data_IF_124268362034
#
_entry.id   IF_124268362034
#
_cell.length_a   1.000
_cell.length_b   1.000
_cell.length_c   1.000
_cell.angle_alpha   90.00
_cell.angle_beta   90.00
_cell.angle_gamma   90.00
#
_symmetry.space_group_name_H-M   'P 1'
#
loop_
_entity.id
_entity.type
_entity.pdbx_description
1 polymer ?
#
# COMPACT_ATOMS: atom_id res chain seq x y z
N UNK A 1 -76.23 61.64 53.59
CA UNK A 1 -75.71 60.12 53.79
C UNK A 1 -74.42 60.09 53.15
N UNK A 2 -73.87 59.85 54.64
CA UNK A 2 -71.84 59.73 54.07
C UNK A 2 -71.46 58.67 54.10
N UNK A 3 -70.86 58.10 53.18
CA UNK A 3 -70.42 56.84 53.21
C UNK A 3 -68.63 56.71 53.36
N UNK A 4 -68.45 56.04 54.06
CA UNK A 4 -66.75 55.69 54.59
C UNK A 4 -65.77 55.38 53.14
N UNK A 5 -65.01 55.69 53.54
CA UNK A 5 -63.86 55.53 52.22
C UNK A 5 -62.81 54.79 53.20
N UNK A 6 -62.90 53.70 52.33
CA UNK A 6 -61.86 52.79 52.79
C UNK A 6 -60.71 53.00 52.26
N UNK A 7 -59.52 53.24 52.86
CA UNK A 7 -58.21 53.68 52.14
C UNK A 7 -57.85 51.75 52.34
N UNK A 8 -57.96 51.17 50.90
CA UNK A 8 -56.26 50.34 51.03
C UNK A 8 -54.89 50.52 51.54
N UNK A 9 -54.45 49.92 52.51
CA UNK A 9 -53.29 49.97 52.66
C UNK A 9 -52.75 48.73 51.63
N UNK A 10 -51.57 49.71 50.83
CA UNK A 10 -50.74 48.86 50.18
C UNK A 10 -49.56 47.85 51.09
N UNK A 11 -49.95 46.61 51.36
CA UNK A 11 -48.86 45.50 52.10
C UNK A 11 -47.33 45.87 51.08
N UNK A 12 -46.69 46.31 51.83
CA UNK A 12 -45.47 46.49 51.40
C UNK A 12 -44.42 45.58 51.44
N UNK A 13 -44.03 44.56 51.01
CA UNK A 13 -43.94 43.45 51.31
C UNK A 13 -42.04 43.73 51.13
N UNK A 14 -41.38 43.23 51.97
CA UNK A 14 -39.58 43.76 52.12
C UNK A 14 -38.97 43.15 51.27
N UNK A 15 -38.43 43.81 50.42
CA UNK A 15 -37.50 43.29 49.17
C UNK A 15 -36.74 42.77 49.72
N UNK A 16 -36.39 41.80 49.40
CA UNK A 16 -35.33 40.78 49.28
C UNK A 16 -34.11 40.89 48.42
N UNK A 17 -33.59 41.81 49.12
CA UNK A 17 -32.15 42.23 48.38
C UNK A 17 -31.13 41.16 47.92
N UNK A 18 -31.69 40.30 47.15
CA UNK A 18 -31.01 39.23 46.25
C UNK A 18 -30.40 39.80 45.82
N UNK A 19 -28.76 39.46 46.62
CA UNK A 19 -27.41 39.81 45.78
C UNK A 19 -27.44 39.07 44.68
N UNK A 20 -27.56 39.58 43.05
CA UNK A 20 -27.70 38.98 42.22
C UNK A 20 -25.73 39.18 42.28
N UNK A 21 -24.91 38.97 43.07
CA UNK A 21 -23.62 39.05 42.91
C UNK A 21 -23.65 37.77 41.19
N UNK A 22 -23.34 38.36 39.80
CA UNK A 22 -23.11 37.85 38.57
C UNK A 22 -21.56 37.17 39.19
N UNK A 23 -21.89 35.51 39.30
CA UNK A 23 -20.05 35.12 39.88
C UNK A 23 -20.15 34.82 37.79
N UNK A 24 -18.84 35.93 37.99
CA UNK A 24 -18.03 35.25 36.44
C UNK A 24 -17.13 34.11 36.78
N UNK A 25 -17.07 33.51 36.50
CA UNK A 25 -16.47 32.30 36.44
C UNK A 25 -15.44 32.39 35.00
N UNK A 26 -13.95 33.32 35.33
CA UNK A 26 -13.12 32.89 34.21
C UNK A 26 -12.82 31.82 33.56
N UNK A 27 -13.00 31.52 32.82
CA UNK A 27 -12.87 30.13 32.38
C UNK A 27 -12.00 30.41 31.05
N UNK A 28 -9.65 29.74 31.47
CA UNK A 28 -9.07 29.92 30.20
C UNK A 28 -9.76 29.40 29.12
N UNK A 29 -9.77 29.50 28.08
CA UNK A 29 -10.15 29.39 26.62
C UNK A 29 -8.56 29.34 25.79
N UNK A 30 -7.70 27.88 26.38
CA UNK A 30 -6.58 27.51 25.47
C UNK A 30 -6.68 27.60 23.96
N UNK A 31 -5.98 28.48 23.43
CA UNK A 31 -5.52 28.14 21.74
C UNK A 31 -5.07 26.75 21.31
N UNK A 32 -5.78 26.10 20.02
CA UNK A 32 -4.86 24.53 20.02
C UNK A 32 -3.84 25.06 19.17
N UNK A 33 -2.81 24.22 19.76
CA UNK A 33 -1.27 24.59 19.10
C UNK A 33 -1.46 23.73 17.61
N UNK A 34 -1.55 24.27 16.96
CA UNK A 34 -1.43 23.99 15.28
C UNK A 34 -0.07 23.66 14.81
N UNK A 35 -0.04 22.48 14.52
CA UNK A 35 1.74 22.55 14.16
C UNK A 35 1.89 22.91 12.61
N UNK A 36 2.80 23.31 12.31
CA UNK A 36 3.32 23.53 10.81
C UNK A 36 2.85 22.59 9.57
N UNK A 37 2.68 22.78 8.49
CA UNK A 37 2.03 21.87 7.56
C UNK A 37 2.73 22.35 6.37
N UNK A 38 3.79 21.34 5.09
CA UNK A 38 3.47 21.50 4.32
C UNK A 38 2.49 21.08 3.03
N UNK A 39 2.73 21.36 1.78
CA UNK A 39 2.11 20.82 0.43
C UNK A 39 2.94 19.94 -0.21
N UNK A 40 2.27 18.71 0.06
CA UNK A 40 3.07 17.67 -0.64
C UNK A 40 1.77 16.96 -1.80
N UNK A 41 3.00 16.81 -2.95
CA UNK A 41 2.46 15.88 -3.96
C UNK A 41 2.75 14.49 -3.69
N UNK A 42 1.16 13.80 -4.04
CA UNK A 42 1.53 12.31 -3.77
C UNK A 42 0.59 11.96 -5.16
N UNK A 43 1.64 10.60 -5.71
CA UNK A 43 1.98 10.30 -6.78
C UNK A 43 0.99 8.36 -6.55
N UNK A 44 0.01 8.07 -7.02
CA UNK A 44 -0.63 7.12 -7.06
C UNK A 44 -0.01 6.21 -7.80
N UNK A 45 -0.51 4.82 -8.05
CA UNK A 45 0.24 3.71 -8.59
C UNK A 45 -0.21 3.59 -10.20
N UNK A 46 -1.49 4.66 -9.79
CA UNK A 46 -2.08 4.83 -10.99
C UNK A 46 -1.21 5.62 -12.26
N UNK A 47 -0.59 6.16 -11.85
CA UNK A 47 0.26 7.37 -12.20
C UNK A 47 -1.05 8.72 -11.83
N UNK A 48 -1.89 8.69 -10.98
CA UNK A 48 -2.65 10.31 -10.34
C UNK A 48 -2.19 10.78 -9.25
N UNK A 49 -2.36 12.05 -9.56
CA UNK A 49 -1.54 12.63 -8.49
C UNK A 49 -2.56 14.01 -7.94
N UNK A 50 -2.30 14.20 -7.02
CA UNK A 50 -3.37 14.85 -5.74
C UNK A 50 -2.01 15.87 -4.86
N UNK A 51 -2.57 16.68 -4.08
CA UNK A 51 -1.89 17.65 -3.36
C UNK A 51 -2.65 17.34 -1.82
N UNK A 52 -2.12 17.29 -0.90
CA UNK A 52 -2.43 16.93 0.56
C UNK A 52 -1.68 18.32 1.45
N UNK A 53 -2.04 18.30 2.79
CA UNK A 53 -1.36 19.17 3.40
C UNK A 53 -0.76 17.77 4.38
N UNK A 54 0.27 17.48 4.67
CA UNK A 54 0.83 16.80 5.59
C UNK A 54 1.94 17.63 6.75
N UNK A 55 2.41 17.01 7.12
CA UNK A 55 3.52 17.34 8.27
C UNK A 55 4.97 17.12 7.94
N UNK A 56 5.09 16.30 7.13
CA UNK A 56 5.92 15.91 6.51
C UNK A 56 6.79 16.74 5.67
N UNK A 57 8.03 16.63 5.39
CA UNK A 57 8.61 18.19 4.80
C UNK A 57 9.21 17.45 3.52
N UNK A 58 8.90 16.29 3.09
CA UNK A 58 8.91 15.60 1.63
C UNK A 58 7.90 16.13 0.66
N UNK A 59 8.42 16.90 -0.28
CA UNK A 59 7.58 17.36 -1.54
C UNK A 59 6.80 16.62 -2.31
N UNK A 60 7.16 15.16 -2.32
CA UNK A 60 6.59 14.64 -3.32
C UNK A 60 6.85 13.07 -2.77
N UNK A 61 5.67 12.17 -2.65
CA UNK A 61 5.01 11.02 -1.81
C UNK A 61 4.63 9.89 -2.98
N UNK A 62 5.55 8.84 -3.54
CA UNK A 62 5.41 8.09 -4.42
C UNK A 62 5.12 6.82 -3.69
N UNK A 63 3.88 6.53 -3.71
CA UNK A 63 2.69 5.00 -3.03
C UNK A 63 2.78 3.75 -3.71
N UNK A 64 3.64 3.00 -3.22
CA UNK A 64 3.34 1.77 -3.74
C UNK A 64 1.76 0.68 -2.94
N UNK A 65 1.84 1.08 -2.61
CA UNK A 65 0.33 0.20 -2.34
C UNK A 65 -0.56 0.98 -1.53
N UNK A 66 -1.46 1.57 -2.92
CA UNK A 66 -2.98 2.25 -2.76
C UNK A 66 -3.84 1.31 -2.54
N UNK A 67 -5.27 2.27 -2.94
CA UNK A 67 -6.37 1.77 -3.24
C UNK A 67 -6.91 1.21 -4.57
N UNK A 68 -5.78 1.85 -5.67
CA UNK A 68 -5.63 1.27 -6.89
C UNK A 68 -4.88 -0.09 -7.07
N UNK A 69 -3.99 -0.12 -6.65
CA UNK A 69 -3.23 -1.72 -6.52
C UNK A 69 -3.77 -2.91 -5.47
N UNK A 70 -4.97 -2.77 -4.59
CA UNK A 70 -5.16 -3.88 -4.15
C UNK A 70 -6.72 -4.17 -4.85
N UNK A 71 -6.46 -5.61 -4.53
CA UNK A 71 -7.71 -6.65 -5.29
C UNK A 71 -9.09 -6.24 -4.32
N UNK A 72 -8.88 -6.10 -3.36
CA UNK A 72 -10.37 -5.45 -2.42
C UNK A 72 -10.94 -4.14 -2.89
N UNK A 73 -10.88 -3.15 -3.22
CA UNK A 73 -10.74 -2.01 -3.49
C UNK A 73 -11.34 -1.71 -5.38
N UNK A 74 -10.55 -2.56 -6.07
CA UNK A 74 -11.17 -3.09 -7.30
C UNK A 74 -11.09 -4.57 -7.96
N UNK A 75 -11.90 -5.06 -7.86
CA UNK A 75 -12.61 -6.68 -7.09
C UNK A 75 -12.69 -7.24 -9.42
N UNK A 76 -12.90 -5.85 -10.11
CA UNK A 76 -13.13 -6.13 -11.56
C UNK A 76 -12.15 -5.92 -11.85
N UNK A 77 -10.77 -5.72 -11.67
CA UNK A 77 -9.53 -6.20 -12.18
C UNK A 77 -8.96 -7.61 -12.23
N UNK A 78 -9.21 -8.30 -13.00
CA UNK A 78 -8.52 -9.59 -13.30
C UNK A 78 -7.42 -9.40 -12.98
N UNK A 79 -6.25 -8.79 -13.64
CA UNK A 79 -5.11 -8.39 -13.46
C UNK A 79 -4.60 -8.70 -11.90
N UNK A 80 -5.52 -7.98 -10.91
CA UNK A 80 -5.12 -7.78 -9.98
C UNK A 80 -4.88 -9.02 -9.09
N UNK A 81 -5.91 -10.34 -9.38
CA UNK A 81 -6.84 -11.21 -8.62
C UNK A 81 -5.79 -12.44 -8.72
N UNK A 82 -4.71 -12.49 -9.83
CA UNK A 82 -3.57 -13.19 -9.82
C UNK A 82 -2.15 -13.09 -9.21
N UNK A 83 -2.11 -11.44 -8.91
CA UNK A 83 -1.16 -11.08 -8.28
C UNK A 83 -0.75 -11.63 -6.98
N UNK A 84 0.41 -12.70 -7.27
CA UNK A 84 1.09 -12.85 -5.97
C UNK A 84 1.80 -12.14 -5.04
N UNK A 85 0.89 -12.01 -3.76
CA UNK A 85 1.38 -11.12 -2.76
C UNK A 85 2.20 -11.59 -1.53
N UNK A 86 3.40 -11.84 -2.53
CA UNK A 86 4.47 -12.68 -1.25
C UNK A 86 4.68 -11.53 -0.29
N UNK A 87 4.13 -11.18 0.97
CA UNK A 87 4.50 -10.11 1.71
C UNK A 87 5.74 -10.83 2.46
N UNK A 88 5.60 -12.01 3.04
CA UNK A 88 7.07 -12.32 3.24
C UNK A 88 8.18 -12.72 2.82
N UNK A 89 8.20 -12.52 1.37
CA UNK A 89 8.91 -12.81 0.42
C UNK A 89 9.35 -14.91 0.72
N UNK A 90 8.64 -15.29 1.02
CA UNK A 90 8.66 -16.61 1.14
C UNK A 90 9.20 -17.49 0.23
N UNK A 91 8.01 -17.01 -1.28
CA UNK A 91 7.60 -17.94 -1.80
C UNK A 91 8.88 -17.35 -3.28
N UNK A 92 9.28 -15.94 -3.22
CA UNK A 92 10.20 -15.56 -3.87
C UNK A 92 11.88 -15.99 -3.76
N UNK A 93 12.08 -16.52 -1.75
CA UNK A 93 13.25 -16.94 -1.37
C UNK A 93 13.27 -18.95 -1.61
N UNK A 94 11.98 -18.74 -1.99
CA UNK A 94 12.13 -20.32 -2.15
C UNK A 94 12.67 -21.00 -3.90
N UNK A 95 11.99 -19.83 -4.85
CA UNK A 95 12.81 -19.54 -5.77
C UNK A 95 13.62 -19.29 -6.09
N UNK A 96 14.26 -18.18 -5.72
CA UNK A 96 15.84 -18.36 -5.32
C UNK A 96 16.70 -19.45 -5.05
N UNK A 97 16.40 -20.18 -4.07
CA UNK A 97 16.61 -21.45 -3.73
C UNK A 97 16.61 -22.94 -4.68
N UNK A 98 15.45 -22.90 -5.42
CA UNK A 98 14.89 -24.22 -5.73
C UNK A 98 14.68 -23.96 -7.70
N UNK A 99 14.32 -22.78 -7.81
CA UNK A 99 14.35 -22.41 -9.20
C UNK A 99 12.76 -22.57 -9.10
N UNK A 100 11.64 -22.23 -10.83
CA UNK A 100 10.42 -22.09 -10.34
C UNK A 100 9.75 -23.57 -11.15
N UNK A 101 10.34 -24.57 -11.00
CA UNK A 101 9.94 -26.30 -11.32
C UNK A 101 8.88 -26.17 -10.47
N UNK A 102 8.88 -25.67 -9.51
CA UNK A 102 7.44 -26.13 -8.07
C UNK A 102 6.36 -25.12 -8.37
N UNK A 103 6.51 -23.97 -9.25
CA UNK A 103 5.18 -23.27 -9.46
C UNK A 103 4.19 -24.00 -9.79
N UNK A 104 3.16 -23.57 -9.43
CA UNK A 104 1.77 -23.95 -9.71
C UNK A 104 1.48 -24.00 -11.66
N UNK A 105 1.37 -24.37 -12.71
CA UNK A 105 0.97 -23.82 -13.94
C UNK A 105 -0.15 -23.62 -13.53
N UNK A 106 -0.64 -22.30 -14.04
CA UNK A 106 -1.91 -22.04 -14.10
C UNK A 106 -2.69 -22.41 -15.22
N UNK A 107 -2.70 -23.29 -16.26
CA UNK A 107 -2.85 -23.95 -17.09
C UNK A 107 -4.06 -24.99 -17.61
N UNK A 108 -3.80 -25.50 -16.20
CA UNK A 108 -5.12 -27.10 -16.03
C UNK A 108 -6.47 -27.12 -15.01
N UNK A 109 -7.10 -25.70 -15.06
CA UNK A 109 -8.47 -25.78 -15.11
C UNK A 109 -9.22 -24.25 -15.00
N UNK A 110 -10.02 -24.82 -17.05
CA UNK A 110 -10.94 -24.08 -17.16
C UNK A 110 -10.83 -22.66 -17.78
N UNK A 111 -10.70 -22.57 -19.16
CA UNK A 111 -11.53 -21.49 -19.90
C UNK A 111 -11.07 -20.13 -19.90
N UNK A 112 -10.36 -20.05 -21.12
CA UNK A 112 -10.78 -18.80 -22.01
C UNK A 112 -10.08 -17.07 -21.64
N UNK A 113 -9.14 -16.87 -22.47
CA UNK A 113 -9.29 -15.42 -22.85
C UNK A 113 -7.10 -15.17 -22.92
N UNK A 114 -7.00 -15.07 -24.36
CA UNK A 114 -5.77 -14.74 -25.33
C UNK A 114 -4.67 -13.36 -24.73
N UNK A 115 -3.71 -13.69 -24.34
CA UNK A 115 -2.88 -12.66 -24.68
C UNK A 115 -1.20 -12.82 -24.43
N UNK A 116 -0.70 -13.78 -25.63
CA UNK A 116 0.70 -13.49 -25.53
C UNK A 116 2.02 -13.49 -24.96
N UNK A 117 2.77 -14.09 -24.29
CA UNK A 117 4.23 -13.78 -23.96
C UNK A 117 5.10 -15.21 -24.86
N UNK A 118 6.04 -14.78 -25.15
CA UNK A 118 6.27 -15.77 -26.17
C UNK A 118 7.50 -16.46 -25.72
N UNK A 119 7.84 -17.83 -25.37
CA UNK A 119 8.58 -18.43 -26.13
C UNK A 119 10.22 -18.83 -26.17
N UNK A 120 10.74 -18.11 -25.11
CA UNK A 120 11.97 -18.69 -24.52
C UNK A 120 12.27 -19.64 -23.25
N UNK A 121 11.28 -19.95 -22.96
CA UNK A 121 11.47 -21.20 -21.81
C UNK A 121 12.51 -22.90 -22.78
N UNK A 122 11.76 -22.53 -23.62
CA UNK A 122 11.15 -23.82 -24.82
C UNK A 122 12.54 -24.46 -25.47
N UNK A 123 13.38 -23.47 -25.94
CA UNK A 123 14.72 -23.43 -27.09
C UNK A 123 16.16 -23.83 -25.53
N UNK A 124 16.19 -22.99 -24.83
CA UNK A 124 16.78 -23.34 -23.94
C UNK A 124 16.78 -25.30 -23.23
N UNK A 125 15.78 -25.59 -23.21
CA UNK A 125 15.40 -27.16 -22.83
C UNK A 125 16.12 -27.76 -24.25
N UNK A 126 15.90 -27.51 -25.24
CA UNK A 126 16.19 -28.55 -26.77
C UNK A 126 17.72 -28.72 -26.51
N UNK A 127 18.23 -26.79 -26.89
CA UNK A 127 19.99 -26.84 -26.67
C UNK A 127 20.46 -27.29 -25.67
N UNK A 128 20.28 -27.75 -24.57
CA UNK A 128 20.73 -28.83 -23.43
C UNK A 128 20.85 -29.81 -23.47
N UNK A 129 19.71 -30.09 -24.17
CA UNK A 129 19.50 -31.70 -24.69
C UNK A 129 20.58 -32.08 -25.96
N UNK A 130 20.90 -31.06 -26.49
CA UNK A 130 21.21 -31.45 -28.33
C UNK A 130 23.20 -31.35 -27.61
N UNK A 131 23.42 -30.96 -26.77
CA UNK A 131 25.18 -30.63 -26.08
C UNK A 131 25.31 -32.16 -25.43
N UNK A 132 24.34 -32.65 -24.39
CA UNK A 132 24.32 -33.88 -24.25
C UNK A 132 24.81 -35.31 -24.84
N UNK A 133 23.58 -35.20 -25.83
CA UNK A 133 23.46 -36.29 -26.90
C UNK A 133 24.56 -36.06 -27.92
N UNK A 134 25.59 -34.79 -28.22
CA UNK A 134 27.02 -34.60 -28.59
C UNK A 134 27.81 -35.40 -27.75
N UNK A 135 28.38 -35.16 -26.28
CA UNK A 135 29.02 -35.67 -25.83
C UNK A 135 29.46 -37.18 -25.76
N UNK A 136 27.93 -38.03 -25.68
CA UNK A 136 27.90 -39.18 -26.10
C UNK A 136 28.21 -39.63 -26.84
N UNK A 137 28.16 -39.57 -28.11
CA UNK A 137 28.68 -39.82 -29.88
C UNK A 137 30.10 -39.83 -29.49
N UNK A 138 31.19 -38.75 -28.62
CA UNK A 138 32.42 -38.77 -29.01
C UNK A 138 33.57 -40.03 -28.37
N UNK A 139 33.02 -41.02 -27.64
CA UNK A 139 34.03 -41.92 -27.20
C UNK A 139 34.46 -43.49 -27.78
N UNK A 140 34.81 -43.00 -29.09
CA UNK A 140 35.37 -43.90 -29.92
C UNK A 140 36.74 -43.28 -30.40
N UNK A 141 38.06 -43.87 -29.98
CA UNK A 141 39.40 -43.90 -30.41
C UNK A 141 40.11 -42.30 -30.84
N UNK A 142 41.31 -42.26 -30.32
CA UNK A 142 42.44 -42.17 -31.00
C UNK A 142 42.90 -41.14 -29.61
N UNK A 143 44.06 -40.85 -29.04
CA UNK A 143 45.60 -41.86 -30.08
C UNK A 143 46.84 -40.06 -29.45
N UNK A 144 47.38 -40.47 -28.28
CA UNK A 144 48.95 -39.82 -28.61
C UNK A 144 48.87 -38.32 -29.02
N UNK A 145 49.47 -37.64 -27.97
CA UNK A 145 50.04 -36.42 -28.56
C UNK A 145 50.75 -35.88 -27.52
N UNK A 146 52.56 -35.99 -27.31
CA UNK A 146 53.07 -35.28 -26.30
C UNK A 146 53.66 -33.94 -26.85
N UNK A 147 53.59 -32.61 -26.37
CA UNK A 147 55.08 -32.63 -25.67
C UNK A 147 54.65 -30.89 -25.52
N UNK A 148 55.50 -30.49 -24.06
CA UNK A 148 55.41 -28.94 -24.07
C UNK A 148 55.79 -27.73 -24.23
N UNK A 149 55.77 -26.51 -23.62
CA UNK A 149 56.08 -25.50 -24.07
C UNK A 149 56.14 -24.75 -22.84
N UNK A 150 56.82 -24.42 -22.37
CA UNK A 150 57.40 -23.33 -20.78
C UNK A 150 58.02 -22.12 -21.43
N UNK A 151 57.85 -21.07 -21.10
CA UNK A 151 58.10 -19.28 -21.19
C UNK A 151 57.23 -18.30 -21.62
N UNK A 152 57.63 -17.35 -20.88
CA UNK A 152 57.28 -16.21 -21.50
C UNK A 152 56.43 -14.97 -20.07
#
# INVERSE_FOLDING_TARGET
MSLPSKTLRRVQLPARNICKQQQRNATLLQRPHIPYTFTQLISLTDGSTFTLRTTSPAPIFRTTKDTRNSPLWNPSLSSLRNQEQDEAGRLRAFREKFGRGWDIDAGEEGEVGEGEGEGEGDRVREDSLMDLISGAAGVEGSGNGSKGGRKG
#
